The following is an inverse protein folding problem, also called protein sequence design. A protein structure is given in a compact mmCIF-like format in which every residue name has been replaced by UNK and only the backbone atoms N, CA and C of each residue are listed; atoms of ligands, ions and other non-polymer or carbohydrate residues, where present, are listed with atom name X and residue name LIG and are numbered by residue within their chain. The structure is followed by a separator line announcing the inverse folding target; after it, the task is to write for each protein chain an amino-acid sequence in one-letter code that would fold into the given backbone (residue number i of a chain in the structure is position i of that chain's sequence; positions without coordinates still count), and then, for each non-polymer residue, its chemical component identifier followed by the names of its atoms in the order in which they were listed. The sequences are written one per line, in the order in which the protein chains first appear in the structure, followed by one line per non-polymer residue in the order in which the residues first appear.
data_IF_920570311373
#
_entry.id   IF_920570311373
#
_cell.length_a   1.000
_cell.length_b   1.000
_cell.length_c   1.000
_cell.angle_alpha   90.00
_cell.angle_beta   90.00
_cell.angle_gamma   90.00
#
_symmetry.space_group_name_H-M   'P 1'
#
loop_
_entity.id
_entity.type
_entity.pdbx_description
1 polymer ?
#
# COMPACT_ATOMS: atom_id res chain seq x y z
N UNK A 1 7.07 -44.76 6.27
CA UNK A 1 8.51 -43.74 6.44
C UNK A 1 7.22 -42.19 6.19
N UNK A 2 7.16 -41.73 7.13
CA UNK A 2 6.13 -40.73 7.19
C UNK A 2 6.54 -39.62 6.97
N UNK A 3 5.83 -38.70 5.71
CA UNK A 3 6.00 -37.16 5.20
C UNK A 3 5.66 -36.58 6.05
N UNK A 4 6.69 -36.11 7.33
CA UNK A 4 6.24 -34.93 7.95
C UNK A 4 5.95 -34.31 6.88
N UNK A 5 4.33 -33.98 7.01
CA UNK A 5 3.77 -32.45 6.27
C UNK A 5 4.56 -31.17 7.16
N UNK A 6 5.26 -30.17 6.46
CA UNK A 6 5.68 -28.88 7.14
C UNK A 6 4.76 -28.20 7.32
N UNK A 7 4.22 -28.30 9.01
CA UNK A 7 3.50 -27.24 9.67
C UNK A 7 3.99 -25.79 8.85
N UNK A 8 4.85 -25.42 8.37
CA UNK A 8 4.61 -23.85 7.55
C UNK A 8 4.13 -23.98 6.61
N UNK A 9 3.02 -24.59 5.91
CA UNK A 9 2.04 -23.82 5.11
C UNK A 9 1.31 -22.83 5.79
N UNK A 10 1.38 -22.13 5.25
CA UNK A 10 0.77 -20.61 5.58
C UNK A 10 -0.57 -20.76 6.59
N UNK A 11 -0.60 -20.27 7.64
CA UNK A 11 -1.41 -20.67 9.14
C UNK A 11 -2.34 -19.74 7.91
N UNK A 12 -3.73 -19.50 7.81
CA UNK A 12 -4.45 -18.41 7.10
C UNK A 12 -5.06 -18.17 8.36
N UNK A 13 -4.30 -17.06 9.44
CA UNK A 13 -4.64 -16.09 10.44
C UNK A 13 -5.46 -15.79 10.26
N UNK A 14 -6.88 -16.38 10.30
CA UNK A 14 -8.18 -15.88 10.58
C UNK A 14 -8.83 -15.02 8.89
N UNK A 15 -8.87 -15.53 8.16
CA UNK A 15 -9.74 -14.83 6.84
C UNK A 15 -10.59 -13.92 7.12
N UNK A 16 -11.09 -13.33 8.92
CA UNK A 16 -11.76 -12.42 8.75
C UNK A 16 -10.60 -10.79 9.14
N UNK A 17 -9.54 -11.33 9.78
CA UNK A 17 -8.82 -10.30 9.85
C UNK A 17 -8.12 -9.89 8.48
N UNK A 18 -7.70 -10.76 7.54
CA UNK A 18 -6.88 -10.31 6.29
C UNK A 18 -8.35 -9.44 5.38
N UNK A 19 -9.62 -9.69 5.53
CA UNK A 19 -10.11 -9.08 4.73
C UNK A 19 -10.59 -7.57 4.94
N UNK A 20 -10.40 -7.25 6.43
CA UNK A 20 -10.35 -6.05 7.14
C UNK A 20 -9.21 -5.54 6.60
N UNK A 21 -8.45 -6.07 6.61
CA UNK A 21 -6.32 -5.08 6.21
C UNK A 21 -7.08 -4.66 4.79
N UNK A 22 -7.36 -5.70 3.79
CA UNK A 22 -7.70 -4.92 2.36
C UNK A 22 -8.57 -4.11 2.25
N UNK A 23 -9.96 -3.92 3.08
CA UNK A 23 -10.31 -2.54 3.23
C UNK A 23 -9.83 -1.29 3.85
N UNK A 24 -8.90 -1.35 4.82
CA UNK A 24 -7.73 -0.98 5.72
C UNK A 24 -7.62 0.06 4.33
N UNK A 25 -6.97 -1.12 3.37
CA UNK A 25 -6.07 -0.75 2.23
C UNK A 25 -6.07 0.31 1.21
N UNK A 26 -7.72 -0.28 0.79
CA UNK A 26 -8.03 0.68 -0.01
C UNK A 26 -8.61 1.87 0.43
N UNK A 27 -9.18 2.29 2.19
CA UNK A 27 -9.46 3.52 2.07
C UNK A 27 -8.10 4.34 2.50
N UNK A 28 -7.13 3.32 3.00
CA UNK A 28 -5.76 4.50 2.72
C UNK A 28 -5.41 4.79 1.69
N UNK A 29 -5.42 3.56 0.46
CA UNK A 29 -4.75 4.47 -0.51
C UNK A 29 -6.40 5.59 -1.21
N UNK A 30 -7.06 5.44 -0.74
CA UNK A 30 -8.24 6.31 -1.50
C UNK A 30 -7.67 7.69 -1.03
N UNK A 31 -7.72 7.99 0.64
CA UNK A 31 -7.44 8.59 1.57
C UNK A 31 -6.19 9.57 1.30
N UNK A 32 -4.97 8.65 0.62
CA UNK A 32 -3.87 9.16 0.21
C UNK A 32 -4.14 9.83 -0.81
N UNK A 33 -4.51 8.95 -2.34
CA UNK A 33 -4.56 9.53 -3.32
C UNK A 33 -5.75 10.95 -2.73
N UNK A 34 -6.45 11.37 -2.14
CA UNK A 34 -7.38 12.10 -1.82
C UNK A 34 -6.96 13.35 -0.91
N UNK A 35 -6.24 13.16 -0.14
CA UNK A 35 -4.85 13.91 0.50
C UNK A 35 -4.28 14.45 -0.62
N UNK A 36 -3.56 13.66 -1.45
CA UNK A 36 -2.59 14.11 -2.12
C UNK A 36 -2.85 15.30 -3.59
N UNK A 37 -4.06 14.36 -3.96
CA UNK A 37 -4.61 15.79 -4.58
C UNK A 37 -5.33 16.66 -4.57
N UNK A 38 -6.16 16.92 -2.89
CA UNK A 38 -6.04 18.00 -2.47
C UNK A 38 -4.83 19.18 -2.14
N UNK A 39 -3.92 18.59 -1.41
CA UNK A 39 -2.54 19.26 -1.64
C UNK A 39 -2.47 19.60 -2.81
N UNK A 40 -2.03 18.85 -3.79
CA UNK A 40 -1.67 19.38 -5.36
C UNK A 40 -2.49 20.92 -5.73
N UNK A 41 -3.88 20.31 -5.46
CA UNK A 41 -4.80 22.00 -5.49
C UNK A 41 -4.87 23.09 -5.02
N UNK A 42 -4.10 22.91 -3.85
CA UNK A 42 -3.87 24.14 -2.69
C UNK A 42 -2.56 24.69 -3.02
N UNK A 43 -1.64 23.55 -2.93
CA UNK A 43 -0.23 24.28 -3.04
C UNK A 43 0.58 24.54 -4.08
N UNK A 44 0.03 24.21 -5.49
CA UNK A 44 0.46 23.88 -7.08
C UNK A 44 1.79 23.12 -6.81
N UNK A 45 2.16 22.53 -6.02
CA UNK A 45 3.73 22.07 -5.71
C UNK A 45 3.53 20.56 -6.14
N UNK A 46 4.51 20.26 -7.17
CA UNK A 46 4.20 18.87 -7.72
C UNK A 46 5.83 18.11 -7.57
N UNK A 47 5.53 17.00 -6.41
CA UNK A 47 6.60 16.53 -5.82
C UNK A 47 6.35 14.90 -6.13
N UNK A 48 7.01 14.01 -6.82
CA UNK A 48 7.03 12.89 -7.19
C UNK A 48 7.20 11.60 -5.93
N UNK A 49 7.86 11.95 -4.85
CA UNK A 49 7.78 11.53 -3.56
C UNK A 49 6.55 11.52 -2.85
N UNK A 50 5.61 12.35 -2.65
CA UNK A 50 4.42 12.32 -2.31
C UNK A 50 3.61 11.36 -2.22
N UNK A 51 4.06 10.35 -3.51
CA UNK A 51 3.66 9.07 -3.39
C UNK A 51 4.09 7.78 -2.56
N UNK A 52 5.29 8.04 -1.77
CA UNK A 52 5.47 7.35 -0.67
C UNK A 52 4.25 7.57 0.38
N UNK A 53 4.39 8.70 0.82
CA UNK A 53 2.66 9.18 1.80
C UNK A 53 1.52 8.05 1.32
N UNK A 54 1.13 8.02 0.09
CA UNK A 54 0.37 7.44 -0.29
C UNK A 54 0.31 5.79 0.42
N UNK A 55 1.23 5.65 0.02
CA UNK A 55 1.92 3.81 0.62
C UNK A 55 2.22 3.74 1.78
N UNK A 56 2.76 4.77 2.84
CA UNK A 56 2.31 4.74 3.86
C UNK A 56 1.19 4.28 4.27
N UNK A 57 0.45 5.56 4.06
CA UNK A 57 -0.73 5.40 4.53
C UNK A 57 -2.01 4.22 4.15
N UNK A 58 -1.35 3.47 3.16
CA UNK A 58 -2.25 2.34 2.60
C UNK A 58 -1.71 1.25 3.39
N UNK A 59 -0.55 0.99 3.72
CA UNK A 59 -0.30 -0.06 4.57
C UNK A 59 -0.49 0.58 6.22
N UNK A 60 -0.60 1.45 6.39
CA UNK A 60 -0.76 1.94 8.21
C UNK A 60 -2.22 1.82 8.30
N UNK A 61 -3.64 2.17 7.44
CA UNK A 61 -4.98 1.64 7.31
C UNK A 61 -5.11 0.47 7.11
N UNK A 62 -3.96 -0.49 6.63
CA UNK A 62 -4.21 -1.64 5.85
C UNK A 62 -4.10 -2.35 7.84
N UNK A 63 -3.29 -1.96 8.27
CA UNK A 63 -2.54 -2.78 9.90
C UNK A 63 -3.86 -2.39 11.18
N UNK A 64 -3.76 -1.33 10.65
CA UNK A 64 -5.04 -0.55 11.75
C UNK A 64 -6.55 -1.29 11.65
N UNK A 65 -6.64 -1.60 10.24
CA UNK A 65 -7.69 -2.58 10.26
C UNK A 65 -7.94 -3.99 10.46
N UNK A 66 -6.84 -4.41 10.17
CA UNK A 66 -6.39 -5.54 10.58
C UNK A 66 -6.29 -6.34 11.99
N UNK A 67 -6.02 -5.16 12.72
CA UNK A 67 -5.21 -5.24 14.30
C UNK A 67 -4.35 -5.93 14.44
N UNK A 68 -3.06 -6.48 12.92
CA UNK A 68 -1.98 -7.36 13.28
C UNK A 68 -1.63 -7.19 11.67
N UNK A 69 -0.07 -7.53 11.94
CA UNK A 69 0.38 -7.61 10.47
C UNK A 69 1.19 -9.08 10.03
N UNK A 70 0.94 -8.96 8.72
CA UNK A 70 1.23 -10.38 7.86
C UNK A 70 1.78 -10.40 7.16
N UNK A 71 2.41 -10.84 6.11
CA UNK A 71 3.46 -10.94 4.97
C UNK A 71 2.61 -10.79 3.72
N UNK A 72 1.34 -11.68 4.10
CA UNK A 72 0.06 -11.63 3.00
C UNK A 72 -0.74 -10.34 3.01
N UNK A 73 -0.42 -9.66 3.88
CA UNK A 73 -1.08 -8.17 3.94
C UNK A 73 0.08 -7.57 3.31
N UNK A 74 0.69 -7.88 3.65
CA UNK A 74 1.85 -6.77 2.93
C UNK A 74 2.35 -6.80 1.52
N UNK A 75 2.35 -8.26 1.07
CA UNK A 75 2.09 -8.75 -0.19
C UNK A 75 0.63 -7.41 -1.37
N UNK A 76 -0.59 -8.02 -0.86
CA UNK A 76 -2.23 -6.79 -0.98
C UNK A 76 -1.54 -5.38 -1.14
N UNK A 77 -1.03 -4.99 0.11
CA UNK A 77 -1.31 -3.31 0.22
C UNK A 77 0.06 -2.89 -0.73
N UNK A 78 1.39 -3.50 -0.80
CA UNK A 78 2.23 -3.45 -2.19
C UNK A 78 1.46 -3.32 -3.69
N UNK A 79 0.40 -4.13 -3.32
CA UNK A 79 0.13 -4.18 -5.15
C UNK A 79 -1.11 -3.33 -5.57
N UNK A 80 -2.11 -2.78 -4.30
CA UNK A 80 -3.09 -2.02 -3.95
C UNK A 80 -1.96 -0.25 -4.41
N UNK A 81 -1.10 -0.25 -3.56
CA UNK A 81 -0.35 1.15 -3.51
C UNK A 81 0.39 1.52 -5.01
N UNK A 82 1.02 0.35 -5.90
CA UNK A 82 1.01 0.35 -6.88
C UNK A 82 0.42 1.20 -7.59
N UNK A 83 -0.50 0.36 -8.01
CA UNK A 83 -1.53 0.96 -9.39
C UNK A 83 -1.89 2.26 -8.56
N UNK A 84 -2.07 2.69 -7.14
CA UNK A 84 -2.54 3.87 -6.63
C UNK A 84 -1.96 5.24 -7.01
N UNK A 85 -0.51 4.86 -6.78
CA UNK A 85 0.72 5.68 -6.93
C UNK A 85 0.51 6.43 -8.31
N UNK A 86 0.83 4.72 -8.94
CA UNK A 86 0.83 5.03 -10.37
C UNK A 86 -0.22 5.80 -11.07
N UNK A 87 -1.05 6.04 -10.93
CA UNK A 87 -2.64 6.36 -11.28
C UNK A 87 -2.70 7.82 -10.89
N UNK A 88 -2.40 8.07 -9.44
CA UNK A 88 -2.52 9.54 -8.70
C UNK A 88 -1.06 10.23 -9.50
N UNK A 89 -0.15 9.95 -10.07
CA UNK A 89 0.95 10.46 -10.85
C UNK A 89 0.95 10.78 -11.73
N UNK A 90 0.13 9.82 -12.72
CA UNK A 90 -0.78 10.02 -14.06
C UNK A 90 -1.33 10.58 -13.83
N UNK A 91 -2.39 11.03 -13.28
CA UNK A 91 -3.65 12.13 -13.17
C UNK A 91 -2.64 13.38 -12.63
N UNK A 92 -2.07 13.86 -12.10
CA UNK A 92 -1.17 15.03 -11.87
C UNK A 92 -0.15 15.15 -13.17
N UNK A 93 0.45 14.69 -13.59
CA UNK A 93 1.60 15.22 -14.38
C UNK A 93 1.36 15.15 -15.88
N UNK A 94 -0.03 14.06 -16.02
CA UNK A 94 -0.23 13.48 -17.44
C UNK A 94 1.02 13.00 -18.56
N UNK A 95 2.17 12.19 -17.68
CA UNK A 95 3.23 11.50 -18.49
C UNK A 95 3.70 11.13 -17.03
N UNK A 96 4.31 9.96 -17.34
CA UNK A 96 5.48 9.18 -16.14
C UNK A 96 6.68 9.51 -16.09
N UNK A 97 6.63 10.91 -15.28
CA UNK A 97 8.64 10.69 -14.73
C UNK A 97 9.48 9.64 -14.25
N UNK A 98 10.24 9.62 -14.92
CA UNK A 98 11.46 8.69 -14.34
C UNK A 98 11.55 8.86 -12.76
N UNK A 99 11.18 9.37 -12.09
CA UNK A 99 11.47 9.87 -10.72
C UNK A 99 10.06 9.34 -9.92
N UNK A 100 9.23 9.15 -10.62
CA UNK A 100 8.30 8.51 -10.25
C UNK A 100 8.15 7.08 -10.21
N UNK A 101 9.18 6.48 -10.81
CA UNK A 101 9.69 4.54 -10.74
C UNK A 101 10.43 4.17 -8.81
N UNK A 102 11.28 5.85 -8.73
CA UNK A 102 11.63 5.08 -7.52
C UNK A 102 10.57 5.62 -6.42
N UNK A 103 9.92 6.81 -6.64
CA UNK A 103 8.51 6.74 -5.77
C UNK A 103 7.66 5.58 -5.72
N UNK A 104 7.67 5.03 -6.73
CA UNK A 104 6.60 3.67 -6.84
C UNK A 104 7.32 2.91 -5.81
N UNK A 105 8.22 2.39 -6.13
CA UNK A 105 9.23 1.16 -5.46
C UNK A 105 9.28 1.72 -4.14
N UNK A 106 9.61 2.57 -3.44
CA UNK A 106 9.69 3.06 -2.04
C UNK A 106 8.55 2.94 -1.55
N UNK A 107 6.90 3.63 -1.99
CA UNK A 107 5.79 3.09 -1.73
C UNK A 107 5.69 2.42 -1.44
N UNK A 108 5.43 1.28 -2.63
CA UNK A 108 5.18 -0.38 -2.39
C UNK A 108 6.36 -0.83 -1.34
N UNK A 109 7.22 -0.57 -1.32
CA UNK A 109 8.44 -1.24 0.02
C UNK A 109 8.00 -0.63 1.26
N UNK A 110 7.46 0.60 1.80
CA UNK A 110 7.01 1.07 2.65
C UNK A 110 5.48 1.02 3.07
N UNK A 111 4.42 0.11 2.05
CA UNK A 111 3.38 -0.56 1.89
C UNK A 111 3.52 -1.46 3.01
N UNK A 112 4.20 -2.50 2.18
CA UNK A 112 4.57 -3.61 2.65
C UNK A 112 5.26 -3.46 3.96
N UNK A 113 6.17 -3.16 4.54
CA UNK A 113 6.84 -2.95 5.87
C UNK A 113 5.81 -2.78 6.72
N UNK A 114 5.14 -1.88 6.01
CA UNK A 114 3.94 -1.34 7.46
C UNK A 114 2.81 -2.33 7.76
N UNK A 115 2.52 -3.03 6.66
CA UNK A 115 1.24 -4.16 6.97
C UNK A 115 2.06 -5.27 6.68
N UNK A 116 3.21 -5.80 6.65
CA UNK A 116 3.52 -6.97 7.28
C UNK A 116 4.17 -6.83 8.96
N UNK A 117 4.65 -5.36 9.09
CA UNK A 117 4.97 -5.60 10.58
C UNK A 117 3.94 -5.53 11.58
#
# INVERSE_FOLDING_TARGET
MNIIENPNTTAFSDGSNLGKGVVGAILGAAAGIGAMYAFYKLAGFRFPLLGVGIGILTGFFAKLLAKGGDETLGYICGGIAAPAVVGTLYLMYGEFPIISIISVVVSVSMAYKIASS
#
